data_IF_456129757788
#
_entry.id   IF_456129757788
#
_cell.length_a   1.000
_cell.length_b   1.000
_cell.length_c   1.000
_cell.angle_alpha   90.00
_cell.angle_beta   90.00
_cell.angle_gamma   90.00
#
_symmetry.space_group_name_H-M   'P 1'
#
loop_
_entity.id
_entity.type
_entity.pdbx_description
1 polymer ?
#
# COMPACT_ATOMS: atom_id res chain seq x y z
N UNK A 1 -18.05 0.03 -10.09
CA UNK A 1 -17.48 0.01 -8.69
C UNK A 1 -16.94 0.93 -8.25
N UNK A 2 -16.26 2.22 -7.75
CA UNK A 2 -15.60 3.04 -7.69
C UNK A 2 -14.35 2.99 -6.50
N UNK A 3 -13.11 3.28 -7.23
CA UNK A 3 -11.65 2.87 -6.46
C UNK A 3 -11.29 4.11 -5.75
N UNK A 4 -11.16 3.43 -3.79
CA UNK A 4 -10.53 4.46 -3.56
C UNK A 4 -9.31 4.47 -2.80
N UNK A 5 -8.52 5.42 -3.73
CA UNK A 5 -6.95 5.26 -3.12
C UNK A 5 -5.92 5.35 -2.25
N UNK A 6 -5.39 4.79 -1.54
CA UNK A 6 -4.98 4.69 -0.34
C UNK A 6 -3.62 4.75 -0.37
N UNK A 7 -2.40 5.42 -0.52
CA UNK A 7 -0.66 5.62 -0.01
C UNK A 7 -0.40 5.47 1.34
N UNK A 8 0.31 4.77 1.48
CA UNK A 8 1.00 4.85 3.03
C UNK A 8 2.14 5.19 3.12
N UNK A 9 2.54 5.99 3.65
CA UNK A 9 4.17 6.73 3.80
C UNK A 9 4.48 5.67 5.40
N UNK A 10 5.14 4.46 5.15
CA UNK A 10 5.83 3.97 6.08
C UNK A 10 4.87 2.61 6.14
N UNK A 11 5.49 1.25 6.70
CA UNK A 11 5.36 -0.16 6.46
C UNK A 11 5.62 -0.29 7.56
N UNK A 12 5.54 -0.34 8.39
CA UNK A 12 6.05 -1.11 9.95
C UNK A 12 4.89 -1.72 10.59
N UNK A 13 4.76 -2.05 12.00
CA UNK A 13 4.27 -2.31 12.57
C UNK A 13 2.41 -1.95 12.18
N UNK A 14 2.42 -0.29 12.43
CA UNK A 14 1.11 0.22 12.44
C UNK A 14 0.45 -0.20 10.87
N UNK A 15 1.21 -0.20 9.83
CA UNK A 15 1.18 -0.60 8.61
C UNK A 15 0.57 -1.59 7.94
N UNK A 16 1.25 -2.63 8.84
CA UNK A 16 1.09 -4.34 8.23
C UNK A 16 -0.02 -4.63 9.25
N UNK A 17 -0.73 -3.74 10.30
CA UNK A 17 -1.77 -4.17 11.06
C UNK A 17 -2.46 -2.97 10.07
N UNK A 18 -2.70 -2.49 9.60
CA UNK A 18 -3.69 -1.78 8.91
C UNK A 18 -4.04 -2.69 7.65
N UNK A 19 -3.04 -3.12 6.99
CA UNK A 19 -2.96 -3.81 6.01
C UNK A 19 -3.80 -5.48 6.24
N UNK A 20 -3.88 -5.39 7.21
CA UNK A 20 -4.38 -7.13 7.98
C UNK A 20 -5.84 -6.53 8.08
N UNK A 21 -6.46 -5.54 9.05
CA UNK A 21 -7.66 -5.29 8.68
C UNK A 21 -8.14 -4.86 7.57
N UNK A 22 -7.62 -4.24 6.07
CA UNK A 22 -7.93 -3.83 5.11
C UNK A 22 -8.61 -5.21 4.57
N UNK A 23 -7.06 -6.58 4.45
CA UNK A 23 -7.81 -7.58 3.78
C UNK A 23 -9.02 -8.61 4.55
N UNK A 24 -9.12 -8.31 5.50
CA UNK A 24 -10.50 -8.76 6.44
C UNK A 24 -11.16 -8.39 5.86
N UNK A 25 -11.99 -6.99 6.03
CA UNK A 25 -12.76 -5.86 5.94
C UNK A 25 -13.26 -5.90 4.35
N UNK A 26 -12.69 -5.70 3.38
CA UNK A 26 -12.33 -5.30 2.45
C UNK A 26 -13.69 -5.81 1.37
N UNK A 27 -14.07 -6.88 1.56
CA UNK A 27 -15.54 -6.85 0.98
C UNK A 27 -16.69 -6.09 1.46
N UNK A 28 -16.66 -6.63 2.88
CA UNK A 28 -17.74 -6.06 3.80
C UNK A 28 -17.78 -4.12 3.42
N UNK A 29 -16.54 -3.63 3.24
CA UNK A 29 -16.57 -2.31 3.21
C UNK A 29 -16.99 -2.11 1.59
N UNK A 30 -16.55 -2.90 0.80
CA UNK A 30 -17.17 -2.37 -0.57
C UNK A 30 -19.27 -2.57 -0.44
N UNK A 31 -19.56 -3.78 0.01
CA UNK A 31 -20.86 -3.96 0.56
C UNK A 31 -21.61 -2.67 0.69
N UNK A 32 -20.93 -1.93 2.00
CA UNK A 32 -21.33 -0.77 2.55
C UNK A 32 -21.03 0.06 1.82
N UNK A 33 -20.43 0.51 1.36
CA UNK A 33 -19.87 1.85 0.63
C UNK A 33 -20.28 2.02 -0.88
N UNK A 34 -19.74 0.84 -1.34
CA UNK A 34 -19.49 1.43 -2.87
C UNK A 34 -18.16 1.40 -3.58
N UNK A 35 -17.40 1.30 -2.38
CA UNK A 35 -15.81 1.56 -2.72
C UNK A 35 -14.86 0.64 -2.65
N UNK A 36 -14.11 0.17 -3.32
CA UNK A 36 -13.00 -0.62 -3.79
C UNK A 36 -12.01 -0.45 -2.84
N UNK A 37 -11.37 -0.30 -1.50
CA UNK A 37 -10.37 0.42 -1.08
C UNK A 37 -8.73 -0.06 -1.53
N UNK A 38 -8.20 0.67 -2.09
CA UNK A 38 -7.01 -0.24 -2.46
C UNK A 38 -5.92 0.57 -2.40
N UNK A 39 -4.66 0.18 -1.49
CA UNK A 39 -3.38 0.81 -1.68
C UNK A 39 -2.27 0.69 -2.39
N UNK A 40 -2.22 1.91 -3.02
CA UNK A 40 -1.67 2.36 -4.40
C UNK A 40 -0.49 2.67 -4.51
N UNK A 41 0.20 2.81 -3.17
CA UNK A 41 1.79 3.19 -3.17
C UNK A 41 2.20 2.94 -1.52
N UNK A 42 3.33 2.45 -1.48
CA UNK A 42 4.02 2.06 0.29
C UNK A 42 5.49 2.77 -0.11
N UNK A 43 5.84 3.58 0.90
CA UNK A 43 7.00 3.99 1.08
C UNK A 43 7.87 3.62 2.30
N UNK A 44 9.03 3.01 2.73
CA UNK A 44 9.84 2.29 3.88
C UNK A 44 10.59 3.36 3.77
N UNK A 45 11.37 4.11 3.33
CA UNK A 45 12.54 4.93 3.68
C UNK A 45 13.54 4.03 2.78
N UNK A 46 13.54 3.14 3.46
CA UNK A 46 14.94 2.37 3.21
C UNK A 46 15.42 0.61 2.94
N UNK A 47 13.97 0.37 3.00
CA UNK A 47 13.27 -1.12 2.72
C UNK A 47 12.92 -1.17 0.88
N UNK A 48 12.80 0.12 0.14
CA UNK A 48 12.32 0.03 -0.81
C UNK A 48 10.64 0.86 -0.86
N UNK A 49 10.16 1.16 -1.91
CA UNK A 49 9.14 1.51 -2.01
C UNK A 49 8.15 0.76 -3.33
N UNK A 50 6.77 0.45 -3.06
CA UNK A 50 5.70 -0.14 -3.97
C UNK A 50 4.93 0.68 -4.70
N UNK A 51 4.40 0.49 -5.74
CA UNK A 51 3.51 1.35 -6.99
C UNK A 51 2.34 1.35 -7.70
N UNK A 52 1.58 0.88 -7.12
CA UNK A 52 0.51 -0.32 -8.29
C UNK A 52 -1.17 0.55 -8.49
N UNK A 53 -1.43 1.18 -9.20
CA UNK A 53 -2.62 1.73 -9.43
C UNK A 53 -3.46 1.37 -9.46
N UNK A 54 -3.57 -0.56 -9.83
CA UNK A 54 -4.46 -1.45 -9.74
C UNK A 54 -4.39 -1.98 -8.46
N UNK A 55 -3.65 -1.83 -7.41
CA UNK A 55 -3.76 -2.09 -5.92
C UNK A 55 -2.41 -2.68 -5.81
N UNK A 56 -1.92 -2.82 -4.63
CA UNK A 56 -0.85 -3.50 -3.74
C UNK A 56 -0.97 -4.50 -3.29
N UNK A 57 -0.26 -5.96 -3.41
CA UNK A 57 -0.86 -7.18 -3.13
C UNK A 57 0.06 -6.79 -1.55
N UNK A 58 -1.26 -6.72 -1.01
CA UNK A 58 -0.62 -6.19 0.83
C UNK A 58 0.09 -7.91 1.47
N UNK A 59 -0.94 -8.78 1.11
CA UNK A 59 -0.08 -9.96 1.52
C UNK A 59 1.42 -10.42 1.40
N UNK A 60 1.84 -10.26 0.14
CA UNK A 60 3.19 -10.33 -0.67
C UNK A 60 4.21 -9.17 -0.32
N UNK A 61 3.56 -8.00 -0.10
CA UNK A 61 3.95 -6.86 0.33
C UNK A 61 4.95 -7.02 1.85
N UNK A 62 3.59 -7.47 2.80
CA UNK A 62 4.00 -7.69 3.93
C UNK A 62 5.02 -8.81 4.52
N UNK A 63 4.91 -10.33 3.16
CA UNK A 63 5.93 -11.61 3.36
C UNK A 63 7.26 -10.77 2.75
N UNK A 64 7.89 -10.08 2.18
CA UNK A 64 8.66 -9.52 1.90
C UNK A 64 9.39 -8.78 2.56
N UNK A 65 8.42 -8.01 2.97
CA UNK A 65 9.20 -7.58 4.16
C UNK A 65 10.06 -8.47 5.59
N UNK A 66 8.87 -9.34 5.85
CA UNK A 66 9.38 -10.48 6.87
C UNK A 66 10.29 -10.94 6.70
N UNK A 67 10.27 -11.78 5.49
CA UNK A 67 11.00 -13.06 5.01
C UNK A 67 12.31 -12.18 4.41
N UNK A 68 12.24 -11.36 3.81
CA UNK A 68 13.75 -10.82 3.15
C UNK A 68 14.27 -9.37 3.82
N UNK A 69 13.41 -8.88 3.97
CA UNK A 69 13.77 -7.91 4.71
C UNK A 69 13.62 -6.62 4.69
N UNK A 70 13.35 -6.24 3.21
CA UNK A 70 12.88 -5.30 1.86
C UNK A 70 12.10 -5.50 1.02
N UNK A 71 11.79 -4.95 0.29
CA UNK A 71 10.46 -4.78 -1.19
C UNK A 71 11.97 -5.34 -1.86
N UNK A 72 11.22 -6.79 -3.01
CA UNK A 72 11.60 -7.39 -4.02
C UNK A 72 12.08 -6.26 -5.21
N UNK A 73 13.31 -5.46 -5.40
CA UNK A 73 13.60 -4.71 -6.62
C UNK A 73 13.04 -5.58 -8.04
N UNK A 74 12.79 -6.74 -8.14
CA UNK A 74 12.46 -7.35 -9.30
C UNK A 74 10.85 -7.02 -9.55
N UNK A 75 10.07 -7.16 -8.23
CA UNK A 75 9.14 -7.38 -8.35
C UNK A 75 8.06 -6.16 -9.48
N UNK A 76 7.10 -6.43 -9.54
CA UNK A 76 6.20 -5.66 -10.89
C UNK A 76 5.92 -4.10 -10.17
N UNK A 77 5.72 -4.35 -9.10
CA UNK A 77 5.26 -3.18 -8.38
C UNK A 77 6.35 -2.07 -7.57
N UNK A 78 7.73 -3.11 -7.62
CA UNK A 78 8.77 -1.96 -7.49
C UNK A 78 8.77 -0.73 -7.69
N UNK A 79 9.08 0.03 -7.02
CA UNK A 79 9.64 1.84 -7.06
C UNK A 79 10.33 2.75 -6.18
N UNK A 80 11.17 3.20 -7.07
CA UNK A 80 11.83 4.19 -6.22
C UNK A 80 11.73 5.46 -5.61
N UNK A 81 10.71 5.23 -5.86
CA UNK A 81 10.00 6.93 -4.97
C UNK A 81 9.89 6.71 -3.77
N UNK A 82 10.43 7.96 -3.53
CA UNK A 82 10.20 8.51 -2.07
C UNK A 82 9.03 8.83 -1.08
N UNK A 83 8.89 9.38 -0.31
CA UNK A 83 7.38 9.63 0.46
C UNK A 83 7.05 11.20 -0.14
N UNK A 84 7.75 12.09 -0.12
CA UNK A 84 7.75 12.81 -1.15
C UNK A 84 7.19 13.32 -2.26
N UNK A 85 8.03 12.33 -3.73
CA UNK A 85 7.28 12.04 -4.90
C UNK A 85 6.22 11.38 -4.57
N UNK A 86 5.87 10.29 -4.07
CA UNK A 86 4.84 9.78 -3.38
C UNK A 86 3.37 10.88 -3.20
N UNK A 87 3.83 12.00 -2.49
CA UNK A 87 2.82 12.91 -2.17
C UNK A 87 2.26 13.63 -3.73
N UNK A 88 3.71 13.91 -4.40
CA UNK A 88 3.51 15.20 -5.26
C UNK A 88 2.91 14.25 -6.38
N UNK A 89 3.29 12.80 -6.93
CA UNK A 89 2.50 12.16 -8.03
C UNK A 89 1.87 11.01 -8.13
N UNK A 90 1.74 10.64 -7.02
CA UNK A 90 0.51 9.38 -6.75
C UNK A 90 -1.20 10.40 -7.14
N UNK A 91 -1.16 9.64 -8.04
CA UNK A 91 -3.42 9.89 -7.78
C UNK A 91 -3.93 8.92 -6.72
N UNK A 92 -4.05 9.69 -5.41
CA UNK A 92 -4.34 8.98 -4.21
C UNK A 92 -5.66 10.01 -3.69
N UNK A 93 -6.75 9.02 -2.73
CA UNK A 93 -7.48 9.72 -2.00
C UNK A 93 -7.40 10.39 -0.54
N UNK A 94 -6.38 9.37 0.28
CA UNK A 94 -6.18 9.71 1.52
C UNK A 94 -4.78 9.27 1.40
N UNK A 95 -3.55 9.52 1.89
CA UNK A 95 -2.35 9.65 2.29
C UNK A 95 -2.25 9.19 4.02
N UNK A 96 -1.84 7.83 4.14
CA UNK A 96 -1.70 8.09 6.12
C UNK A 96 0.12 8.10 6.09
N UNK A 97 0.15 8.75 6.98
CA UNK A 97 1.63 8.80 7.25
C UNK A 97 1.68 8.07 8.84
N UNK A 98 2.87 6.99 9.00
CA UNK A 98 2.95 5.93 9.77
C UNK A 98 4.16 5.48 10.09
#
# INVERSE_FOLDING_TARGET
MKQFSVAMLGYGIAGKAFARILNQTHDEIMEKTGYDVKVVAITTGSRGSLYCMDGIDLKEATRQLEEEGRFDVNSPAYSKMNSMEVVEKVDYDVVLEL
#
